data_IF_846423633542
#
_entry.id   IF_846423633542
#
_cell.length_a   1.000
_cell.length_b   1.000
_cell.length_c   1.000
_cell.angle_alpha   90.00
_cell.angle_beta   90.00
_cell.angle_gamma   90.00
#
_symmetry.space_group_name_H-M   'P 1'
#
loop_
_entity.id
_entity.type
_entity.pdbx_description
1 polymer ?
#
# COMPACT_ATOMS: atom_id res chain seq x y z
N UNK A 1 20.41 -6.78 13.22
CA UNK A 1 19.08 -7.29 13.25
C UNK A 1 17.84 -6.89 13.65
N UNK A 2 17.27 -5.89 13.15
CA UNK A 2 16.17 -4.70 12.75
C UNK A 2 15.41 -4.52 12.32
N UNK A 3 15.66 -5.07 10.73
CA UNK A 3 14.93 -5.16 9.54
C UNK A 3 13.72 -5.79 9.82
N UNK A 4 13.34 -7.29 10.53
CA UNK A 4 12.47 -8.03 10.48
C UNK A 4 11.05 -7.33 10.64
N UNK A 5 10.90 -6.58 12.19
CA UNK A 5 9.53 -6.22 12.40
C UNK A 5 9.09 -4.93 11.29
N UNK A 6 10.04 -4.53 10.92
CA UNK A 6 9.48 -3.58 9.93
C UNK A 6 9.63 -3.43 8.60
N UNK A 7 10.08 -5.21 8.49
CA UNK A 7 9.78 -5.80 7.00
C UNK A 7 8.52 -6.60 7.09
N UNK A 8 7.88 -7.37 7.83
CA UNK A 8 6.99 -7.77 8.48
C UNK A 8 5.77 -6.73 8.63
N UNK A 9 5.50 -6.14 8.95
CA UNK A 9 4.87 -4.67 9.07
C UNK A 9 4.69 -3.70 8.02
N UNK A 10 5.57 -3.96 7.29
CA UNK A 10 5.96 -3.10 5.55
C UNK A 10 5.21 -4.31 4.70
N UNK A 11 5.47 -5.74 5.03
CA UNK A 11 4.80 -6.65 3.85
C UNK A 11 3.00 -6.88 4.10
N UNK A 12 2.52 -6.11 5.78
CA UNK A 12 1.31 -5.85 5.96
C UNK A 12 0.61 -4.72 5.00
N UNK A 13 1.23 -3.90 5.24
CA UNK A 13 1.00 -2.81 4.24
C UNK A 13 0.96 -2.66 3.01
N UNK A 14 1.73 -3.89 2.32
CA UNK A 14 1.99 -3.85 0.56
C UNK A 14 0.59 -4.57 0.41
N UNK A 15 0.33 -5.46 1.25
CA UNK A 15 -0.74 -6.77 1.71
C UNK A 15 -2.07 -5.86 1.67
N UNK A 16 -2.80 -4.56 2.55
CA UNK A 16 -3.65 -4.34 2.52
C UNK A 16 -4.20 -3.22 1.67
N UNK A 17 -2.76 -2.59 0.93
CA UNK A 17 -3.22 -2.11 -0.49
C UNK A 17 -3.52 -2.31 -1.63
N UNK A 18 -3.27 -3.57 -1.59
CA UNK A 18 -3.19 -4.28 -2.61
C UNK A 18 -4.98 -5.02 -2.25
N UNK A 19 -5.55 -5.32 -1.15
CA UNK A 19 -6.96 -5.69 -1.25
C UNK A 19 -7.41 -4.73 -0.90
N UNK A 20 -7.60 -2.77 -0.79
CA UNK A 20 -8.09 -2.35 -0.90
C UNK A 20 -8.31 -1.64 -2.26
N UNK A 21 -7.34 -2.20 -3.14
CA UNK A 21 -7.23 -1.99 -4.60
C UNK A 21 -8.24 -2.85 -5.22
N UNK A 22 -8.02 -4.47 -4.88
CA UNK A 22 -9.26 -5.18 -5.20
C UNK A 22 -10.82 -5.08 -4.64
N UNK A 23 -10.69 -4.69 -3.27
CA UNK A 23 -12.11 -4.21 -2.96
C UNK A 23 -12.82 -2.76 -3.66
N UNK A 24 -11.55 -1.79 -4.80
CA UNK A 24 -12.04 -0.93 -5.18
C UNK A 24 -12.35 -1.15 -6.35
N UNK A 25 -12.50 -2.33 -6.76
CA UNK A 25 -12.72 -3.30 -8.22
C UNK A 25 -11.57 -3.04 -9.40
N UNK A 26 -10.40 -2.20 -9.08
CA UNK A 26 -9.44 -1.49 -9.64
C UNK A 26 -8.17 -2.55 -10.32
N UNK A 27 -7.63 -2.37 -11.19
CA UNK A 27 -6.59 -3.48 -11.98
C UNK A 27 -5.23 -2.27 -11.66
N UNK A 28 -4.32 -2.80 -11.41
CA UNK A 28 -3.03 -2.49 -11.11
C UNK A 28 -2.69 -0.96 -12.23
N UNK A 29 -3.21 -1.35 -13.56
CA UNK A 29 -3.15 -0.42 -14.30
C UNK A 29 -3.55 0.80 -14.61
N UNK A 30 -5.20 0.56 -14.15
CA UNK A 30 -6.33 1.76 -14.27
C UNK A 30 -5.99 2.56 -12.79
N UNK A 31 -5.00 1.94 -11.96
CA UNK A 31 -4.26 3.17 -10.43
C UNK A 31 -3.36 3.62 -10.66
N UNK A 32 -2.33 3.08 -11.76
CA UNK A 32 -1.31 3.60 -12.05
C UNK A 32 -1.50 4.66 -13.30
N UNK A 33 -2.85 4.25 -13.97
CA UNK A 33 -3.13 5.39 -14.83
C UNK A 33 -3.80 6.76 -14.00
N UNK A 34 -4.89 6.69 -12.93
CA UNK A 34 -5.18 7.27 -12.20
C UNK A 34 -3.64 8.39 -11.70
N UNK A 35 -3.05 7.59 -11.28
CA UNK A 35 -1.70 8.19 -10.67
C UNK A 35 -0.84 9.32 -11.78
N UNK A 36 -0.62 8.90 -12.33
CA UNK A 36 0.04 9.65 -13.54
C UNK A 36 1.60 8.49 -13.67
N UNK A 37 1.71 7.08 -13.46
CA UNK A 37 2.88 6.26 -13.26
C UNK A 37 2.89 4.94 -14.03
N UNK A 38 4.08 4.56 -14.02
CA UNK A 38 4.02 3.26 -15.17
C UNK A 38 3.20 2.47 -13.94
N UNK A 39 2.57 1.26 -14.83
CA UNK A 39 2.29 0.26 -13.57
C UNK A 39 2.89 -0.45 -12.72
N UNK A 40 4.55 -0.69 -13.32
CA UNK A 40 5.45 -1.17 -12.46
C UNK A 40 5.74 -0.44 -11.35
N UNK A 41 5.40 0.80 -11.00
CA UNK A 41 5.77 1.49 -9.42
C UNK A 41 4.37 0.75 -9.08
N UNK A 42 3.11 0.37 -9.45
CA UNK A 42 2.07 -0.42 -8.26
C UNK A 42 2.44 -1.59 -8.38
N UNK A 43 3.03 -2.46 -9.05
CA UNK A 43 3.49 -3.65 -8.78
C UNK A 43 4.37 -4.08 -7.64
N UNK A 44 5.58 -2.47 -8.16
CA UNK A 44 6.20 -3.17 -7.26
C UNK A 44 5.85 -2.44 -5.30
N UNK A 45 5.43 -1.58 -5.93
CA UNK A 45 5.23 -1.33 -3.97
C UNK A 45 3.94 -2.38 -3.26
N UNK A 46 2.93 -2.83 -4.04
CA UNK A 46 2.43 -4.15 -3.51
C UNK A 46 2.97 -5.22 -3.49
N UNK A 47 4.27 -5.85 -4.24
CA UNK A 47 5.26 -6.79 -3.91
C UNK A 47 6.17 -6.22 -2.27
N UNK A 48 6.13 -5.03 -2.24
CA UNK A 48 7.38 -4.88 -1.22
C UNK A 48 8.85 -4.37 -2.16
N UNK A 49 8.92 -4.55 -3.01
CA UNK A 49 10.09 -4.31 -3.63
C UNK A 49 10.52 -2.93 -4.03
N UNK A 50 9.89 -1.96 -3.37
CA UNK A 50 9.55 -0.58 -3.77
C UNK A 50 8.89 0.08 -2.40
N UNK A 51 9.68 0.78 -1.32
CA UNK A 51 8.79 1.54 -0.60
C UNK A 51 8.56 3.00 -0.86
N UNK A 52 7.10 2.89 -0.65
CA UNK A 52 6.64 4.21 -0.80
C UNK A 52 6.69 5.34 0.40
N UNK A 53 6.93 6.42 0.27
CA UNK A 53 6.75 7.77 0.94
C UNK A 53 5.73 7.96 1.66
N UNK A 54 5.55 9.03 2.05
CA UNK A 54 4.59 9.19 3.17
C UNK A 54 3.15 10.11 1.90
N UNK A 55 3.76 10.64 1.49
CA UNK A 55 3.29 11.57 0.07
C UNK A 55 2.22 10.83 -0.73
N UNK A 56 3.26 9.49 -1.62
CA UNK A 56 2.53 8.57 -2.30
C UNK A 56 1.86 7.80 -1.82
N UNK A 57 2.17 7.48 -0.13
CA UNK A 57 1.24 6.23 -0.01
C UNK A 57 -0.32 6.94 0.26
N UNK A 58 -0.09 8.50 0.65
CA UNK A 58 -1.42 9.33 1.09
C UNK A 58 -2.07 9.58 -0.62
N UNK A 59 -1.10 9.72 -1.77
CA UNK A 59 -1.83 9.88 -3.33
C UNK A 59 -2.95 8.00 -3.52
N UNK A 60 -2.11 6.97 -3.26
CA UNK A 60 -2.06 5.55 -3.15
C UNK A 60 -3.57 5.63 -2.57
N UNK A 61 -3.93 5.83 -1.14
CA UNK A 61 -4.90 5.70 -0.59
C UNK A 61 -5.86 6.17 -1.22
N UNK A 62 -5.67 7.38 -1.30
CA UNK A 62 -6.92 8.67 -2.36
C UNK A 62 -7.26 7.24 -3.58
N UNK A 63 -6.40 7.22 -4.16
CA UNK A 63 -6.87 6.70 -5.57
C UNK A 63 -7.69 5.43 -5.69
N UNK A 64 -7.48 4.56 -3.82
CA UNK A 64 -8.35 3.84 -3.44
C UNK A 64 -9.25 3.39 -3.16
N UNK A 65 -9.83 5.15 -3.00
CA UNK A 65 -11.22 5.09 -2.03
C UNK A 65 -11.05 5.44 -0.47
N UNK A 66 -9.74 5.31 -0.22
CA UNK A 66 -9.07 5.23 1.12
C UNK A 66 -8.48 6.66 2.10
N UNK A 67 -8.39 6.68 2.68
CA UNK A 67 -7.53 7.84 3.33
C UNK A 67 -6.57 7.02 4.25
N UNK A 68 -5.59 8.25 4.76
CA UNK A 68 -4.51 7.52 5.52
C UNK A 68 -4.60 7.05 6.87
N UNK A 69 -5.47 7.79 7.47
CA UNK A 69 -6.31 7.15 8.58
C UNK A 69 -6.94 5.91 8.41
N UNK A 70 -7.73 5.78 7.45
CA UNK A 70 -8.26 4.42 7.67
C UNK A 70 -7.10 3.26 7.11
N UNK A 71 -5.98 3.55 6.47
CA UNK A 71 -5.11 2.71 6.60
C UNK A 71 -4.28 2.25 7.82
N UNK A 72 -4.18 3.09 8.59
CA UNK A 72 -3.56 2.84 10.00
C UNK A 72 -3.86 2.27 10.71
N UNK A 73 -5.45 2.54 10.68
CA UNK A 73 -6.66 1.99 11.48
C UNK A 73 -6.74 0.73 11.14
N UNK A 74 -6.34 -0.15 9.98
CA UNK A 74 -6.42 -1.29 9.36
C UNK A 74 -5.13 -2.08 9.73
N UNK A 75 -4.41 -1.23 9.79
CA UNK A 75 -2.83 -2.12 10.25
C UNK A 75 -3.31 -2.79 11.42
N UNK A 76 -2.88 -4.12 11.53
CA UNK A 76 -2.31 -4.85 12.93
C UNK A 76 -1.61 -4.08 14.13
N UNK A 77 -2.04 -3.95 14.99
CA UNK A 77 -1.42 -3.53 16.40
C UNK A 77 0.00 -3.76 16.28
N UNK A 78 1.55 -3.35 16.62
CA UNK A 78 2.64 -3.29 16.56
C UNK A 78 2.57 -4.40 17.90
N UNK A 79 2.81 -5.68 17.75
CA UNK A 79 3.47 -6.28 18.53
C UNK A 79 2.11 -7.68 19.01
N UNK A 80 1.12 -7.28 18.42
CA UNK A 80 0.15 -8.20 18.02
C UNK A 80 0.38 -9.43 17.61
N UNK A 81 1.47 -10.60 17.85
CA UNK A 81 1.60 -11.78 17.83
C UNK A 81 2.32 -12.22 19.03
#
# INVERSE_FOLDING_TARGET
>A
MEKSIYSEEYQQLCALLRDLRREAGLTQVEVAARLGVPQSFVSKYESGERRLDVIELRHVAQTLGSTLQDIVARMPDPGAM
#
